data_IF_380162440468
#
_entry.id   IF_380162440468
#
_cell.length_a   1.000
_cell.length_b   1.000
_cell.length_c   1.000
_cell.angle_alpha   90.00
_cell.angle_beta   90.00
_cell.angle_gamma   90.00
#
_symmetry.space_group_name_H-M   'P 1'
#
loop_
_entity.id
_entity.type
_entity.pdbx_description
1 polymer ?
#
# COMPACT_ATOMS: atom_id res chain seq x y z
N UNK A 1 -10.56 -20.84 18.02
CA UNK A 1 -9.84 -21.80 19.01
C UNK A 1 -8.85 -21.47 20.03
N UNK A 2 -7.36 -20.95 20.01
CA UNK A 2 -6.68 -20.59 20.54
C UNK A 2 -6.99 -19.99 21.70
N UNK A 3 -7.51 -19.18 21.90
CA UNK A 3 -8.20 -18.30 23.06
C UNK A 3 -9.27 -18.62 23.71
N UNK A 4 -10.01 -19.56 23.47
CA UNK A 4 -11.01 -20.56 24.18
C UNK A 4 -10.54 -21.37 24.91
N UNK A 5 -9.31 -22.18 24.30
CA UNK A 5 -8.71 -23.55 24.68
C UNK A 5 -7.01 -22.77 25.99
N UNK A 6 -6.93 -21.44 25.32
CA UNK A 6 -6.09 -21.10 26.63
C UNK A 6 -7.05 -20.50 28.10
N UNK A 7 -8.09 -20.22 27.63
CA UNK A 7 -9.33 -19.76 28.36
C UNK A 7 -9.59 -21.17 29.74
N UNK A 8 -9.32 -22.38 28.71
CA UNK A 8 -9.82 -23.51 29.49
C UNK A 8 -8.68 -24.11 30.59
N UNK A 9 -7.57 -23.83 29.81
CA UNK A 9 -6.17 -24.08 30.53
C UNK A 9 -6.04 -23.02 31.12
N UNK A 10 -6.56 -22.11 31.85
CA UNK A 10 -6.02 -20.86 32.69
C UNK A 10 -4.86 -20.43 32.46
N UNK A 11 -4.85 -20.19 30.90
CA UNK A 11 -3.35 -19.50 30.63
C UNK A 11 -3.69 -17.96 29.91
N UNK A 12 -3.93 -17.26 31.51
CA UNK A 12 -4.32 -15.61 30.96
C UNK A 12 -3.45 -14.97 30.29
N UNK A 13 -2.00 -15.76 30.22
CA UNK A 13 -0.99 -14.29 29.05
C UNK A 13 -1.43 -14.43 27.74
N UNK A 14 -1.74 -15.96 27.09
CA UNK A 14 -2.14 -15.95 25.82
C UNK A 14 -3.07 -15.16 25.34
N UNK A 15 -4.66 -15.08 26.21
CA UNK A 15 -5.96 -14.56 26.45
C UNK A 15 -5.72 -13.14 26.53
N UNK A 16 -5.03 -12.56 27.09
CA UNK A 16 -4.29 -11.20 27.24
C UNK A 16 -3.46 -11.03 25.38
N UNK A 17 -2.90 -11.70 25.20
CA UNK A 17 -1.96 -11.40 24.10
C UNK A 17 -2.92 -10.85 22.88
N UNK A 18 -3.56 -12.03 22.80
CA UNK A 18 -5.12 -12.45 21.56
C UNK A 18 -5.77 -11.02 22.07
N UNK A 19 -6.56 -10.67 22.89
CA UNK A 19 -7.09 -9.28 23.26
C UNK A 19 -6.91 -7.92 22.47
N UNK A 20 -5.40 -7.21 22.15
CA UNK A 20 -4.58 -6.30 21.40
C UNK A 20 -4.49 -6.92 19.99
N UNK A 21 -4.52 -8.18 19.95
CA UNK A 21 -4.71 -8.10 18.63
C UNK A 21 -5.84 -8.40 17.87
N UNK A 22 -6.70 -8.82 18.80
CA UNK A 22 -8.07 -9.02 18.10
C UNK A 22 -8.45 -7.53 17.83
N UNK A 23 -8.27 -6.34 18.68
CA UNK A 23 -8.87 -5.36 18.49
C UNK A 23 -8.25 -5.07 17.57
N UNK A 24 -7.16 -4.89 16.92
CA UNK A 24 -6.40 -4.67 16.14
C UNK A 24 -6.63 -4.79 14.25
N UNK A 25 -7.24 -6.58 14.72
CA UNK A 25 -7.60 -6.88 13.30
C UNK A 25 -9.36 -6.90 13.06
N UNK A 26 -10.21 -6.36 14.13
CA UNK A 26 -11.82 -6.33 14.11
C UNK A 26 -12.17 -5.08 13.05
N UNK A 27 -11.80 -3.79 12.89
CA UNK A 27 -11.24 -3.23 11.78
C UNK A 27 -11.94 -3.60 9.94
N UNK A 28 -10.25 -4.71 10.06
CA UNK A 28 -10.22 -5.53 9.13
C UNK A 28 -11.60 -6.48 8.82
N UNK A 29 -12.41 -6.87 8.93
CA UNK A 29 -13.03 -7.87 8.91
C UNK A 29 -14.61 -7.65 8.52
N UNK A 30 -14.56 -6.33 8.66
CA UNK A 30 -16.16 -5.35 8.79
C UNK A 30 -16.69 -6.12 6.87
N UNK A 31 -15.88 -6.51 5.93
CA UNK A 31 -16.42 -6.49 4.83
C UNK A 31 -15.64 -7.94 4.07
N UNK A 32 -16.26 -8.76 3.77
CA UNK A 32 -17.94 -8.78 2.96
C UNK A 32 -18.67 -9.18 4.56
N UNK A 33 -19.91 -8.94 4.35
CA UNK A 33 -21.20 -8.66 5.18
C UNK A 33 -21.06 -9.95 5.72
N UNK A 34 -20.70 -11.14 5.23
CA UNK A 34 -20.87 -12.50 5.35
C UNK A 34 -19.93 -13.31 6.66
N UNK A 35 -18.53 -12.59 6.25
CA UNK A 35 -17.30 -12.14 7.32
C UNK A 35 -17.58 -11.87 8.79
N UNK A 36 -18.50 -10.46 8.60
CA UNK A 36 -18.84 -9.81 9.82
C UNK A 36 -19.83 -10.39 10.40
N UNK A 37 -20.49 -11.24 10.15
CA UNK A 37 -21.50 -11.94 10.65
C UNK A 37 -20.63 -12.91 11.08
N UNK A 38 -20.25 -13.53 10.62
CA UNK A 38 -19.29 -14.88 11.69
C UNK A 38 -18.55 -14.51 12.89
N UNK A 39 -17.83 -13.05 12.36
CA UNK A 39 -17.20 -12.53 13.23
C UNK A 39 -17.73 -12.20 14.79
N UNK A 40 -18.79 -11.90 14.22
CA UNK A 40 -20.08 -10.62 15.58
C UNK A 40 -20.45 -12.16 16.29
N UNK A 41 -20.63 -13.40 15.45
CA UNK A 41 -20.95 -14.47 16.26
C UNK A 41 -20.21 -15.14 17.29
N UNK A 42 -19.00 -15.28 17.08
CA UNK A 42 -17.75 -15.65 17.84
C UNK A 42 -17.40 -14.66 19.04
N UNK A 43 -17.60 -13.32 18.64
CA UNK A 43 -17.48 -12.59 19.81
C UNK A 43 -18.73 -12.88 21.28
N UNK A 44 -19.96 -13.25 20.22
CA UNK A 44 -20.95 -13.61 21.56
C UNK A 44 -20.60 -14.74 22.42
N UNK A 45 -20.38 -15.59 22.00
CA UNK A 45 -19.86 -17.21 22.00
C UNK A 45 -18.68 -17.09 22.95
N UNK A 46 -17.75 -15.71 22.83
CA UNK A 46 -16.71 -15.32 23.67
C UNK A 46 -17.12 -14.66 25.14
N UNK A 47 -18.18 -14.02 25.14
CA UNK A 47 -18.87 -13.41 26.30
C UNK A 47 -19.75 -14.84 26.63
N UNK A 48 -20.54 -15.85 26.89
CA UNK A 48 -20.85 -16.69 26.94
C UNK A 48 -20.29 -17.25 27.66
N UNK A 49 -18.91 -17.41 26.94
CA UNK A 49 -18.00 -18.45 28.27
C UNK A 49 -16.98 -17.63 28.63
N UNK A 50 -17.50 -16.36 29.37
CA UNK A 50 -16.58 -15.81 30.06
C UNK A 50 -14.75 -15.80 29.81
N UNK A 51 -14.64 -15.96 28.38
CA UNK A 51 -13.51 -15.32 28.07
C UNK A 51 -12.96 -13.60 27.94
N UNK A 52 -13.84 -13.55 27.22
CA UNK A 52 -13.62 -11.34 27.56
C UNK A 52 -15.09 -10.95 28.73
N UNK A 53 -14.64 -10.12 29.28
CA UNK A 53 -15.86 -9.17 29.42
C UNK A 53 -16.63 -8.39 28.52
N UNK A 54 -18.10 -8.29 29.58
CA UNK A 54 -19.19 -8.17 28.56
C UNK A 54 -19.47 -6.72 27.58
N UNK A 55 -18.40 -5.50 28.56
CA UNK A 55 -17.90 -4.26 27.78
C UNK A 55 -16.94 -4.51 27.04
N UNK A 56 -15.98 -5.29 27.11
CA UNK A 56 -15.17 -5.85 26.28
C UNK A 56 -15.39 -6.27 24.82
N UNK A 57 -15.99 -6.66 25.58
CA UNK A 57 -17.58 -7.64 23.72
C UNK A 57 -18.08 -6.66 23.16
N UNK A 58 -18.81 -5.90 24.03
CA UNK A 58 -19.54 -4.63 23.52
C UNK A 58 -18.69 -4.00 22.28
N UNK A 59 -17.57 -3.47 23.21
CA UNK A 59 -16.59 -2.77 21.89
C UNK A 59 -16.22 -3.49 21.17
N UNK A 60 -16.14 -4.71 20.87
CA UNK A 60 -15.39 -5.34 19.69
C UNK A 60 -16.72 -5.47 18.83
N UNK A 61 -17.64 -5.71 18.91
CA UNK A 61 -19.46 -5.25 18.83
C UNK A 61 -19.46 -3.99 17.50
N UNK A 62 -18.83 -3.08 18.64
CA UNK A 62 -18.82 -1.74 18.04
C UNK A 62 -17.96 -1.71 17.23
N UNK A 63 -17.28 -2.12 17.13
CA UNK A 63 -15.78 -1.40 16.26
C UNK A 63 -16.25 -2.93 15.25
N UNK A 64 -16.76 -3.78 15.14
CA UNK A 64 -16.84 -4.66 14.04
C UNK A 64 -18.41 -3.75 13.19
N UNK A 65 -19.37 -3.53 13.94
CA UNK A 65 -20.80 -3.04 13.52
C UNK A 65 -20.70 -1.32 13.03
N UNK A 66 -19.32 -0.49 13.39
CA UNK A 66 -19.75 0.70 13.11
C UNK A 66 -19.37 0.87 11.31
N UNK A 67 -20.40 1.01 10.86
CA UNK A 67 -20.57 1.47 9.49
C UNK A 67 -21.29 2.94 9.47
N UNK A 68 -19.98 3.50 9.92
CA UNK A 68 -19.88 4.75 10.01
C UNK A 68 -19.71 5.23 8.24
N UNK A 69 -20.95 5.30 7.49
CA UNK A 69 -20.92 6.73 6.14
C UNK A 69 -19.81 6.54 5.05
N UNK A 70 -19.61 5.95 4.17
CA UNK A 70 -18.87 6.11 3.06
C UNK A 70 -17.96 7.04 2.89
N UNK A 71 -17.01 6.33 2.92
CA UNK A 71 -15.10 6.32 2.88
C UNK A 71 -15.04 7.95 2.54
N UNK A 72 -15.47 9.21 3.82
CA UNK A 72 -14.32 9.78 4.11
C UNK A 72 -14.16 8.99 5.33
N UNK A 73 -13.07 8.26 4.94
CA UNK A 73 -11.93 8.97 5.00
C UNK A 73 -11.45 10.16 5.36
N UNK A 74 -12.62 10.50 6.31
CA UNK A 74 -12.53 11.95 6.95
C UNK A 74 -10.75 11.74 7.03
N UNK A 75 -9.59 12.59 6.61
CA UNK A 75 -8.53 12.98 6.42
C UNK A 75 -7.99 13.30 7.73
N UNK A 76 -8.18 12.18 8.52
CA UNK A 76 -7.44 12.56 9.75
C UNK A 76 -5.96 12.26 8.27
N UNK A 77 -5.65 13.13 7.75
CA UNK A 77 -3.93 14.01 8.00
C UNK A 77 -3.43 13.58 8.75
N UNK A 78 -2.23 12.50 9.53
CA UNK A 78 -2.08 12.55 10.38
C UNK A 78 -1.54 13.64 10.81
N UNK A 79 -2.11 14.11 11.63
CA UNK A 79 -1.80 15.14 12.62
C UNK A 79 -0.08 16.07 13.15
N UNK A 80 0.60 14.67 12.39
CA UNK A 80 1.64 14.27 12.78
C UNK A 80 2.80 14.48 11.58
N UNK A 81 2.77 14.44 10.14
CA UNK A 81 3.64 14.31 9.38
C UNK A 81 3.61 15.93 8.75
N UNK A 82 4.07 16.89 8.93
CA UNK A 82 4.59 17.86 8.98
C UNK A 82 5.94 17.83 8.11
N UNK A 83 5.83 17.20 6.77
CA UNK A 83 7.39 17.51 5.84
C UNK A 83 7.13 18.66 5.31
N UNK A 84 8.44 19.16 5.38
CA UNK A 84 8.52 21.09 4.76
C UNK A 84 8.01 20.50 3.14
N UNK A 85 7.58 21.47 2.57
CA UNK A 85 6.89 21.12 1.03
C UNK A 85 8.10 21.18 0.32
N UNK A 86 9.28 21.87 0.63
CA UNK A 86 11.00 22.05 0.16
C UNK A 86 11.16 20.73 0.19
N UNK A 87 11.29 20.32 1.16
CA UNK A 87 11.83 18.50 1.73
C UNK A 87 10.85 17.53 0.67
N UNK A 88 10.06 17.73 0.49
CA UNK A 88 8.69 16.63 -0.16
C UNK A 88 9.10 17.27 -1.82
N UNK A 89 9.32 18.29 -1.98
CA UNK A 89 9.62 18.46 -3.39
C UNK A 89 11.09 17.92 -4.13
N UNK A 90 12.19 18.22 -2.76
CA UNK A 90 13.27 17.24 -3.02
C UNK A 90 13.29 15.42 -3.36
N UNK A 91 12.10 15.20 -2.48
CA UNK A 91 11.98 13.58 -2.63
C UNK A 91 12.56 13.14 -3.38
N UNK A 92 13.29 11.95 -3.36
CA UNK A 92 14.17 11.33 -4.13
C UNK A 92 13.30 9.81 -3.55
N UNK A 93 12.62 8.64 -4.13
CA UNK A 93 12.51 7.45 -3.57
C UNK A 93 13.94 6.51 -3.90
N UNK A 94 15.12 6.88 -4.74
CA UNK A 94 16.25 6.13 -5.05
C UNK A 94 17.35 6.22 -3.46
N UNK A 95 17.19 7.48 -2.91
CA UNK A 95 17.30 7.96 -2.13
C UNK A 95 17.44 7.14 -0.73
N UNK A 96 15.84 7.11 -0.71
CA UNK A 96 15.68 6.00 0.65
C UNK A 96 15.37 4.80 0.84
N UNK A 97 15.44 4.35 -0.31
CA UNK A 97 15.97 2.76 -0.95
C UNK A 97 17.70 2.87 -0.16
N UNK A 98 18.63 3.76 -0.87
CA UNK A 98 19.79 3.17 -0.46
C UNK A 98 20.20 3.51 0.89
N UNK A 99 19.12 4.44 1.60
CA UNK A 99 19.18 4.10 3.41
C UNK A 99 18.74 2.97 3.66
N UNK A 100 17.66 2.36 3.07
CA UNK A 100 17.16 1.08 3.91
C UNK A 100 18.15 -0.35 3.56
N UNK A 101 18.85 -0.29 2.64
CA UNK A 101 19.97 -0.97 2.47
C UNK A 101 21.10 -1.18 3.41
N UNK A 102 21.63 0.63 2.99
CA UNK A 102 22.69 0.53 4.09
C UNK A 102 22.51 0.10 5.52
N UNK A 103 21.34 0.63 6.52
CA UNK A 103 20.41 0.18 7.17
C UNK A 103 20.21 -1.50 7.70
N UNK A 104 20.14 -2.01 6.30
CA UNK A 104 20.04 -3.77 6.14
C UNK A 104 22.00 -4.60 6.32
N UNK A 105 22.48 -3.48 5.87
CA UNK A 105 23.97 -4.28 5.95
C UNK A 105 24.73 -3.73 7.35
N UNK A 106 24.44 -2.62 8.17
CA UNK A 106 24.97 -2.39 9.29
C UNK A 106 24.03 -3.24 10.49
N UNK A 107 23.09 -4.16 10.19
CA UNK A 107 22.19 -5.00 10.81
C UNK A 107 23.82 -5.91 11.62
N UNK A 108 23.95 -5.62 12.85
CA UNK A 108 24.61 -6.47 13.41
C UNK A 108 24.17 -8.39 13.99
N UNK A 109 24.52 -9.30 13.83
CA UNK A 109 23.74 -10.58 14.30
C UNK A 109 25.26 -10.97 15.25
N UNK A 110 25.50 -10.32 15.79
CA UNK A 110 26.80 -10.98 17.08
C UNK A 110 26.33 -11.04 17.94
N UNK A 111 24.97 -10.24 18.71
CA UNK A 111 24.21 -10.84 19.92
C UNK A 111 23.96 -12.08 20.48
N UNK A 112 23.73 -12.83 19.06
CA UNK A 112 22.99 -14.24 18.86
C UNK A 112 24.42 -15.21 19.31
N UNK A 113 25.87 -14.65 18.56
CA UNK A 113 26.95 -15.92 18.50
C UNK A 113 27.61 -15.69 19.71
N UNK A 114 27.59 -14.10 20.43
CA UNK A 114 28.33 -14.16 21.75
C UNK A 114 27.99 -14.53 23.11
N UNK A 115 26.34 -14.67 23.00
CA UNK A 115 25.50 -15.64 23.88
C UNK A 115 25.95 -17.12 23.96
N UNK A 116 26.37 -17.27 23.08
CA UNK A 116 26.15 -18.92 23.06
C UNK A 116 27.99 -19.60 23.07
N UNK A 117 28.85 -18.77 23.53
CA UNK A 117 29.83 -18.50 24.47
C UNK A 117 29.94 -18.68 25.76
N UNK A 118 30.25 -19.97 26.42
CA UNK A 118 30.37 -20.64 27.46
C UNK A 118 30.53 -19.72 28.69
N UNK A 119 31.90 -18.78 28.83
CA UNK A 119 32.86 -17.97 29.54
C UNK A 119 32.04 -17.07 29.51
N UNK A 120 31.14 -16.01 28.84
CA UNK A 120 30.01 -14.94 28.53
C UNK A 120 29.04 -15.33 29.51
N UNK A 121 28.76 -16.23 29.97
CA UNK A 121 27.49 -16.65 31.22
C UNK A 121 28.30 -17.08 32.43
N UNK A 122 29.31 -17.43 32.74
CA UNK A 122 30.30 -17.97 33.69
C UNK A 122 30.05 -16.57 34.67
N UNK A 123 30.08 -16.72 36.31
CA UNK A 123 31.05 -16.18 37.12
C UNK A 123 32.44 -15.85 37.02
N UNK A 124 33.54 -14.97 37.47
CA UNK A 124 34.49 -14.78 36.93
C UNK A 124 35.35 -16.12 38.22
N UNK A 125 35.04 -16.42 39.16
CA UNK A 125 34.93 -17.43 40.60
C UNK A 125 35.09 -19.07 39.10
N UNK A 126 33.99 -19.36 39.10
CA UNK A 126 33.70 -20.25 37.83
C UNK A 126 34.64 -20.54 37.00
N UNK A 127 34.84 -19.03 36.37
CA UNK A 127 35.73 -19.25 35.13
C UNK A 127 37.20 -19.78 35.55
N UNK A 128 37.99 -19.05 36.88
CA UNK A 128 39.17 -19.21 37.35
C UNK A 128 39.35 -20.78 37.37
N UNK A 129 38.27 -21.57 37.92
CA UNK A 129 38.20 -22.73 38.47
C UNK A 129 38.43 -23.72 37.22
N UNK A 130 37.94 -23.09 35.96
CA UNK A 130 37.76 -23.76 34.78
C UNK A 130 39.37 -24.00 33.86
N UNK A 131 39.85 -23.01 34.49
CA UNK A 131 41.64 -23.04 34.08
C UNK A 131 42.30 -24.08 34.49
N UNK A 132 42.91 -24.67 33.71
CA UNK A 132 43.54 -26.17 34.33
C UNK A 132 44.94 -26.07 34.00
N UNK A 133 45.65 -25.28 33.11
CA UNK A 133 46.88 -25.05 32.74
C UNK A 133 47.25 -23.85 32.62
N UNK A 134 49.00 -23.37 32.57
CA UNK A 134 48.94 -21.82 32.00
C UNK A 134 48.74 -21.81 30.86
N UNK A 135 48.66 -23.03 29.71
CA UNK A 135 48.22 -23.01 28.53
C UNK A 135 46.89 -22.97 27.98
N UNK A 136 46.41 -23.27 28.33
CA UNK A 136 44.72 -22.88 28.73
C UNK A 136 43.95 -21.55 29.44
N UNK A 137 45.11 -21.39 29.79
CA UNK A 137 44.94 -19.83 30.44
C UNK A 137 44.88 -18.47 29.27
N UNK A 138 46.57 -19.05 28.39
CA UNK A 138 46.53 -17.96 27.54
C UNK A 138 45.91 -18.00 26.44
N UNK A 139 44.95 -19.74 26.03
CA UNK A 139 43.68 -19.78 24.92
C UNK A 139 42.53 -18.97 25.43
N UNK A 140 42.31 -19.51 26.92
CA UNK A 140 41.21 -18.03 26.94
C UNK A 140 41.27 -16.77 27.06
N UNK A 141 42.24 -15.87 27.39
CA UNK A 141 43.06 -14.97 27.40
C UNK A 141 42.96 -14.40 25.90
N UNK A 142 43.33 -14.87 24.83
CA UNK A 142 43.38 -14.55 23.62
C UNK A 142 41.94 -15.05 22.77
N UNK A 143 41.17 -15.67 23.66
CA UNK A 143 39.65 -16.27 22.69
C UNK A 143 38.79 -14.57 23.31
N UNK A 144 38.83 -14.37 24.80
CA UNK A 144 38.18 -13.05 25.16
C UNK A 144 39.01 -12.23 24.48
N UNK A 145 40.23 -11.93 24.20
CA UNK A 145 40.43 -10.66 23.51
C UNK A 145 39.93 -9.90 22.27
N UNK A 146 39.82 -11.45 21.61
CA UNK A 146 38.91 -11.50 20.18
C UNK A 146 37.56 -11.09 20.32
N UNK A 147 36.83 -11.84 21.41
CA UNK A 147 35.59 -11.88 21.80
C UNK A 147 35.27 -9.80 22.22
N UNK A 148 35.94 -9.42 22.72
CA UNK A 148 35.77 -7.80 22.96
C UNK A 148 35.97 -7.06 22.08
N UNK A 149 37.26 -7.48 21.34
CA UNK A 149 37.36 -6.60 19.68
C UNK A 149 36.27 -7.02 18.80
N UNK A 150 35.32 -8.04 19.04
CA UNK A 150 34.27 -8.30 17.81
C UNK A 150 32.95 -7.68 18.45
N UNK A 151 32.97 -7.39 20.13
CA UNK A 151 31.52 -6.79 20.53
C UNK A 151 31.93 -5.35 20.24
N UNK A 152 33.27 -4.47 20.58
CA UNK A 152 33.65 -3.14 19.82
C UNK A 152 33.07 -2.97 18.47
N UNK A 153 33.39 -3.73 17.69
CA UNK A 153 33.21 -3.16 16.59
C UNK A 153 31.48 -3.63 16.51
N UNK A 154 30.99 -5.18 17.05
CA UNK A 154 29.46 -4.55 16.92
C UNK A 154 29.10 -3.03 17.23
N UNK A 155 29.24 -2.81 18.57
CA UNK A 155 29.08 -1.47 18.97
C UNK A 155 28.94 -0.47 17.87
N UNK A 156 30.38 -0.61 17.10
CA UNK A 156 30.23 0.80 16.88
C UNK A 156 29.13 0.56 15.11
N UNK A 157 29.01 -1.01 14.64
CA UNK A 157 28.10 -0.88 13.88
C UNK A 157 26.53 -0.86 13.90
N UNK A 158 26.53 -1.32 15.19
CA UNK A 158 24.91 -0.79 15.63
C UNK A 158 24.63 0.38 16.11
N UNK A 159 25.46 1.54 16.65
CA UNK A 159 25.34 3.25 16.44
C UNK A 159 25.28 3.74 15.25
N UNK A 160 26.10 2.90 14.51
CA UNK A 160 25.99 3.35 12.97
C UNK A 160 24.36 2.96 12.53
N UNK A 161 23.46 1.94 12.83
CA UNK A 161 22.55 1.14 12.43
C UNK A 161 21.49 2.18 12.76
N UNK A 162 21.31 2.49 13.81
CA UNK A 162 20.41 3.40 14.74
C UNK A 162 20.52 4.58 14.30
N UNK A 163 21.62 5.38 13.77
CA UNK A 163 21.51 6.72 13.25
C UNK A 163 20.86 6.54 11.69
N UNK A 164 21.52 5.57 10.72
CA UNK A 164 20.74 5.33 9.48
C UNK A 164 19.02 4.99 9.42
N UNK A 165 18.65 4.19 10.54
CA UNK A 165 17.60 3.95 11.15
C UNK A 165 16.64 4.99 11.04
N UNK A 166 17.32 5.97 12.16
CA UNK A 166 16.56 7.82 12.45
C UNK A 166 16.58 8.65 11.33
N UNK A 167 17.39 8.27 10.53
CA UNK A 167 17.36 9.11 9.01
C UNK A 167 16.50 7.93 7.94
N UNK A 168 15.87 7.29 7.99
CA UNK A 168 15.18 6.28 7.25
C UNK A 168 13.70 6.90 7.80
N UNK A 169 13.45 6.96 8.91
CA UNK A 169 12.22 7.46 9.60
C UNK A 169 12.13 8.80 9.07
N UNK A 170 12.68 10.07 9.02
CA UNK A 170 12.98 11.35 9.01
C UNK A 170 12.60 11.05 7.23
N UNK A 171 13.07 10.16 6.10
CA UNK A 171 13.09 10.33 4.86
C UNK A 171 11.51 9.97 4.34
N UNK A 172 11.30 8.86 5.21
CA UNK A 172 10.07 8.05 4.85
C UNK A 172 8.81 8.73 5.39
N UNK A 173 8.77 9.47 6.56
CA UNK A 173 7.80 10.35 6.70
C UNK A 173 7.58 11.86 5.39
N UNK A 174 8.85 12.21 5.04
CA UNK A 174 8.69 12.89 3.71
C UNK A 174 7.90 12.10 2.71
N UNK A 175 8.29 10.67 2.43
CA UNK A 175 7.80 9.86 1.29
C UNK A 175 6.31 9.62 1.55
N UNK A 176 5.55 9.52 2.55
CA UNK A 176 4.52 9.95 2.82
C UNK A 176 3.80 10.32 2.23
N UNK A 177 4.00 12.00 2.76
CA UNK A 177 3.35 12.93 2.15
C UNK A 177 3.58 13.10 0.40
N UNK A 178 4.46 12.72 0.12
CA UNK A 178 4.81 12.95 -1.24
C UNK A 178 3.79 11.66 -1.99
N UNK A 179 3.81 10.84 -2.16
CA UNK A 179 2.98 9.83 -2.33
C UNK A 179 1.55 10.03 -2.39
N UNK A 180 1.08 11.35 -0.74
CA UNK A 180 -0.01 10.87 -0.85
C UNK A 180 -0.38 12.11 -1.81
N UNK A 181 0.16 13.09 -2.13
CA UNK A 181 0.19 14.28 -3.60
C UNK A 181 0.12 13.74 -4.75
N UNK A 182 0.85 12.48 -5.09
CA UNK A 182 1.09 12.32 -5.87
C UNK A 182 -0.18 11.23 -6.73
N UNK A 183 -0.69 10.69 -5.42
CA UNK A 183 -2.19 10.00 -5.60
C UNK A 183 -3.32 10.48 -5.49
N UNK A 184 -3.36 11.83 -4.58
CA UNK A 184 -4.40 12.35 -5.12
C UNK A 184 -4.68 13.58 -6.67
N UNK A 185 -3.83 13.89 -7.70
CA UNK A 185 -3.11 14.19 -8.55
C UNK A 185 -3.72 12.97 -9.51
N UNK A 186 -2.76 11.95 -9.05
CA UNK A 186 -3.45 10.75 -10.52
C UNK A 186 -5.01 10.76 -10.43
N UNK A 187 -5.70 10.50 -9.59
CA UNK A 187 -7.02 10.63 -9.02
C UNK A 187 -7.59 11.47 -9.80
N UNK A 188 -7.50 12.59 -9.73
CA UNK A 188 -7.73 14.12 -10.50
C UNK A 188 -7.88 13.59 -12.17
N UNK A 189 -6.77 13.44 -12.55
CA UNK A 189 -6.16 12.89 -14.40
C UNK A 189 -7.34 11.69 -14.24
N UNK A 190 -7.11 10.64 -13.83
CA UNK A 190 -8.72 9.55 -13.68
C UNK A 190 -9.90 9.59 -13.72
N UNK A 191 -9.86 10.64 -13.42
CA UNK A 191 -11.48 11.18 -13.24
C UNK A 191 -11.44 12.10 -14.56
N UNK A 192 -10.77 12.96 -14.83
CA UNK A 192 -10.41 13.67 -16.17
C UNK A 192 -10.66 12.55 -17.64
N UNK A 193 -10.15 11.56 -17.54
CA UNK A 193 -9.52 10.55 -18.61
C UNK A 193 -11.03 9.72 -18.97
N UNK A 194 -11.86 9.03 -17.29
CA UNK A 194 -12.49 8.47 -17.30
C UNK A 194 -14.41 9.43 -18.36
N UNK A 195 -14.36 10.53 -17.75
CA UNK A 195 -15.10 11.60 -17.90
C UNK A 195 -15.16 11.73 -20.00
N UNK A 196 -13.88 12.26 -20.26
CA UNK A 196 -13.29 11.73 -21.99
C UNK A 196 -13.78 10.94 -22.41
N UNK A 197 -13.51 9.67 -21.89
CA UNK A 197 -13.81 8.22 -22.23
C UNK A 197 -15.51 8.11 -22.68
N UNK A 198 -16.24 8.29 -21.31
CA UNK A 198 -17.52 8.25 -21.80
C UNK A 198 -18.08 9.64 -22.49
N UNK A 199 -17.77 10.72 -22.93
CA UNK A 199 -18.03 11.69 -24.14
C UNK A 199 -18.09 10.69 -25.58
N UNK A 200 -16.24 10.01 -25.23
CA UNK A 200 -16.08 9.68 -26.99
C UNK A 200 -17.22 8.44 -27.14
N UNK A 201 -16.84 7.70 -26.05
CA UNK A 201 -18.29 6.67 -26.24
C UNK A 201 -19.79 6.91 -26.45
N UNK A 202 -20.42 7.97 -26.06
CA UNK A 202 -21.29 9.12 -26.30
C UNK A 202 -21.56 9.45 -27.83
N UNK A 203 -20.40 9.88 -27.95
CA UNK A 203 -19.94 10.73 -29.45
C UNK A 203 -20.13 9.23 -30.70
N UNK A 204 -19.09 7.95 -30.25
CA UNK A 204 -19.75 6.99 -31.30
C UNK A 204 -20.96 6.26 -31.44
N UNK A 205 -21.49 6.30 -30.44
CA UNK A 205 -23.04 6.00 -30.45
C UNK A 205 -24.02 6.58 -31.03
N UNK A 206 -23.53 7.71 -30.83
CA UNK A 206 -24.83 8.88 -31.42
C UNK A 206 -24.12 9.26 -33.35
N UNK A 207 -22.77 8.17 -33.79
CA UNK A 207 -22.42 7.96 -34.79
C UNK A 207 -23.44 6.92 -35.30
N UNK A 208 -23.30 5.76 -34.44
CA UNK A 208 -23.49 5.03 -35.16
C UNK A 208 -25.13 4.75 -35.24
N UNK A 209 -26.00 5.21 -34.27
CA UNK A 209 -27.41 5.44 -34.81
C UNK A 209 -27.73 5.99 -35.98
N UNK A 210 -27.47 7.67 -35.78
CA UNK A 210 -27.44 8.69 -37.19
C UNK A 210 -26.99 7.13 -38.50
N UNK A 211 -26.14 6.79 -38.60
CA UNK A 211 -25.53 5.57 -39.75
C UNK A 211 -26.88 4.39 -39.48
N UNK A 212 -27.60 4.18 -38.97
CA UNK A 212 -28.76 3.21 -39.09
C UNK A 212 -29.49 3.83 -39.44
N UNK A 213 -29.74 5.16 -38.92
CA UNK A 213 -31.22 5.50 -39.42
C UNK A 213 -30.75 6.33 -40.97
N UNK A 214 -29.71 6.02 -41.82
CA UNK A 214 -29.61 6.56 -42.83
C UNK A 214 -29.67 4.89 -43.87
N UNK A 215 -29.39 4.06 -43.34
CA UNK A 215 -29.35 2.93 -44.15
C UNK A 215 -30.50 2.27 -44.02
N UNK A 216 -31.53 3.00 -42.70
CA UNK A 216 -33.00 2.09 -43.00
C UNK A 216 -34.06 3.03 -43.84
N UNK A 217 -33.53 5.07 -44.16
CA UNK A 217 -34.02 5.88 -45.43
C UNK A 217 -33.68 5.40 -46.48
N UNK A 218 -32.64 4.67 -46.87
CA UNK A 218 -32.04 3.69 -48.64
C UNK A 218 -32.88 2.78 -48.30
N UNK A 219 -33.74 1.97 -47.56
CA UNK A 219 -34.97 0.86 -47.45
C UNK A 219 -35.95 0.75 -48.35
N UNK A 220 -36.49 1.87 -47.58
CA UNK A 220 -37.42 2.76 -47.75
C UNK A 220 -37.84 3.18 -49.48
N UNK A 221 -38.92 2.74 -50.04
CA UNK A 221 -38.82 2.21 -51.71
C UNK A 221 -39.36 4.25 -51.65
N UNK A 222 -38.45 5.33 -52.72
CA UNK A 222 -38.97 6.80 -52.93
C UNK A 222 -39.99 7.18 -52.81
N UNK A 223 -40.79 8.28 -52.21
CA UNK A 223 -42.47 8.56 -52.09
C UNK A 223 -42.44 9.34 -53.05
N UNK A 224 -41.63 9.46 -54.34
CA UNK A 224 -42.34 10.08 -55.62
C UNK A 224 -42.27 9.03 -56.71
N UNK A 225 -43.41 9.13 -56.84
CA UNK A 225 -44.06 8.75 -58.41
C UNK A 225 -43.86 9.59 -59.28
N UNK A 226 -42.32 8.81 -60.25
CA UNK A 226 -42.04 9.74 -61.37
C UNK A 226 -42.54 10.16 -61.89
N UNK A 227 -42.30 12.02 -62.07
CA UNK A 227 -43.59 12.87 -62.80
C UNK A 227 -43.54 12.34 -64.29
N UNK A 228 -45.34 12.49 -64.86
CA UNK A 228 -45.70 11.77 -66.02
C UNK A 228 -44.46 12.41 -66.84
N UNK A 229 -44.51 11.60 -68.36
CA UNK A 229 -44.02 11.87 -69.49
C UNK A 229 -43.80 12.97 -70.01
N UNK A 230 -44.94 13.86 -69.76
CA UNK A 230 -45.61 15.09 -70.18
C UNK A 230 -45.28 16.35 -69.71
N UNK A 231 -44.40 16.63 -68.56
CA UNK A 231 -43.90 17.39 -68.17
C UNK A 231 -42.68 18.05 -68.92
N UNK A 232 -42.83 19.48 -69.41
CA UNK A 232 -41.94 19.91 -70.05
C UNK A 232 -40.40 19.83 -69.49
N UNK A 233 -39.02 19.52 -69.86
CA UNK A 233 -37.86 19.34 -69.26
C UNK A 233 -37.48 20.99 -69.40
N UNK A 234 -36.95 21.04 -68.30
CA UNK A 234 -36.54 22.75 -67.25
C UNK A 234 -35.13 23.11 -68.87
N UNK A 235 -35.45 23.99 -69.15
CA UNK A 235 -34.27 24.35 -70.29
C UNK A 235 -32.90 24.70 -69.75
N UNK A 236 -31.84 24.43 -69.74
CA UNK A 236 -30.87 24.80 -69.36
C UNK A 236 -30.88 26.61 -69.22
N UNK A 237 -31.19 27.08 -68.28
CA UNK A 237 -30.28 28.52 -67.89
C UNK A 237 -29.47 28.48 -66.96
N UNK A 238 -28.25 28.74 -67.49
CA UNK A 238 -26.86 29.24 -66.91
C UNK A 238 -26.01 29.15 -65.62
N UNK A 239 -25.18 28.47 -65.78
CA UNK A 239 -24.24 28.72 -64.65
C UNK A 239 -24.41 29.54 -63.18
N UNK A 240 -24.82 28.58 -62.35
CA UNK A 240 -24.13 28.20 -61.08
C UNK A 240 -23.45 27.86 -60.47
N UNK A 241 -22.22 28.99 -60.80
CA UNK A 241 -20.64 28.82 -60.09
C UNK A 241 -21.04 28.23 -58.26
N UNK A 242 -20.87 26.55 -58.23
CA UNK A 242 -20.35 26.36 -57.34
C UNK A 242 -18.89 26.79 -56.67
N UNK A 243 -19.13 27.74 -55.99
CA UNK A 243 -18.22 28.10 -54.97
C UNK A 243 -17.26 26.84 -54.44
N UNK A 244 -16.32 26.65 -54.47
CA UNK A 244 -15.90 25.30 -54.18
C UNK A 244 -15.30 25.74 -52.68
N UNK A 245 -16.01 25.66 -51.63
CA UNK A 245 -15.66 25.65 -50.32
C UNK A 245 -14.20 24.94 -50.07
N UNK A 246 -13.18 25.86 -49.38
CA UNK A 246 -11.80 25.46 -49.50
C UNK A 246 -11.93 24.29 -48.47
N UNK A 247 -11.44 23.20 -48.47
CA UNK A 247 -11.05 22.17 -47.51
C UNK A 247 -9.74 22.55 -46.69
N UNK A 248 -10.25 23.22 -45.54
CA UNK A 248 -8.74 23.30 -44.43
C UNK A 248 -8.44 21.93 -44.20
N UNK A 249 -7.05 22.00 -44.33
CA UNK A 249 -6.48 21.10 -44.32
C UNK A 249 -6.64 20.12 -42.47
N UNK A 250 -7.43 19.39 -42.42
CA UNK A 250 -7.12 18.72 -41.02
C UNK A 250 -5.61 18.78 -40.52
N UNK A 251 -4.68 19.67 -39.45
CA UNK A 251 -3.72 19.61 -39.29
C UNK A 251 -4.14 17.84 -38.26
N UNK A 252 -3.05 16.62 -39.00
CA UNK A 252 -2.84 15.31 -38.25
C UNK A 252 -2.36 15.67 -36.55
N UNK A 253 -2.85 15.94 -35.77
CA UNK A 253 -2.36 15.71 -34.56
C UNK A 253 -1.98 14.40 -34.50
N UNK A 254 -0.57 14.22 -34.18
CA UNK A 254 0.11 13.10 -33.59
C UNK A 254 -0.58 12.67 -32.86
N UNK A 255 -1.08 10.77 -32.78
CA UNK A 255 -1.38 10.44 -31.78
C UNK A 255 -0.66 9.95 -30.46
N UNK A 256 -1.03 11.23 -29.20
CA UNK A 256 -0.05 10.83 -27.73
C UNK A 256 -0.53 9.60 -27.52
N UNK A 257 1.19 8.97 -27.58
CA UNK A 257 1.08 7.76 -26.91
C UNK A 257 1.34 7.72 -25.62
N UNK A 258 -0.33 6.62 -25.20
CA UNK A 258 -0.72 6.46 -24.17
C UNK A 258 0.24 5.46 -23.26
N UNK A 259 1.27 6.58 -21.86
CA UNK A 259 1.85 6.23 -20.94
C UNK A 259 1.21 4.95 -20.14
N UNK A 260 2.22 4.14 -20.80
CA UNK A 260 1.63 3.16 -19.78
C UNK A 260 2.16 2.86 -18.24
N UNK A 261 1.63 3.49 -17.88
CA UNK A 261 1.71 3.41 -16.21
C UNK A 261 0.66 2.14 -15.96
N UNK A 262 2.18 1.03 -15.74
CA UNK A 262 1.87 -0.63 -15.72
C UNK A 262 1.02 -0.31 -14.39
N UNK A 263 -0.01 -1.08 -14.17
CA UNK A 263 -0.53 -1.44 -12.98
C UNK A 263 -0.36 -1.83 -11.76
N UNK A 264 0.46 -3.27 -12.53
CA UNK A 264 1.60 -3.61 -11.59
C UNK A 264 2.33 -2.93 -10.72
N UNK A 265 2.70 -1.33 -10.88
CA UNK A 265 3.84 -0.67 -10.42
C UNK A 265 2.95 -0.40 -9.13
N UNK A 266 2.06 0.33 -8.74
CA UNK A 266 1.41 0.95 -7.86
C UNK A 266 0.64 -0.23 -7.13
N UNK A 267 0.63 -1.39 -7.55
CA UNK A 267 0.28 -2.64 -6.41
C UNK A 267 1.56 -3.12 -6.17
N UNK A 268 2.61 -3.13 -6.43
CA UNK A 268 4.03 -3.46 -6.07
C UNK A 268 4.64 -2.28 -5.32
N UNK A 269 4.11 -1.35 -5.27
CA UNK A 269 4.51 -0.16 -4.14
C UNK A 269 3.83 -0.14 -2.99
N UNK A 270 2.31 -1.08 -3.23
CA UNK A 270 1.53 -0.93 -2.25
C UNK A 270 1.79 -1.97 -0.99
N UNK A 271 1.92 -3.40 -1.69
CA UNK A 271 2.41 -4.41 -1.38
C UNK A 271 3.97 -4.35 -0.98
N UNK A 272 4.79 -3.54 -1.06
CA UNK A 272 6.42 -3.39 -0.40
C UNK A 272 6.00 -2.34 0.82
N UNK A 273 5.74 -1.22 0.99
CA UNK A 273 5.54 -0.52 1.58
C UNK A 273 5.01 -1.19 3.08
N UNK A 274 3.61 -1.60 2.87
CA UNK A 274 2.44 -2.55 3.64
C UNK A 274 3.86 -3.26 4.59
N UNK A 275 4.62 -4.42 3.83
CA UNK A 275 5.71 -5.53 4.51
C UNK A 275 6.55 -4.87 4.71
N UNK A 276 7.38 -3.13 4.51
CA UNK A 276 8.20 -2.53 5.05
C UNK A 276 7.98 -2.19 6.66
N UNK A 277 6.50 -1.63 6.70
CA UNK A 277 5.63 -1.10 7.89
C UNK A 277 5.71 -2.15 9.01
N UNK A 278 5.41 -3.47 8.18
CA UNK A 278 5.02 -4.65 9.35
C UNK A 278 6.60 -5.20 9.96
N UNK A 279 7.64 -5.00 8.86
CA UNK A 279 8.91 -5.43 9.50
C UNK A 279 9.21 -4.35 10.20
N UNK A 280 9.31 -2.79 10.10
CA UNK A 280 9.75 -1.88 10.71
C UNK A 280 9.08 -1.67 12.08
N UNK A 281 7.59 -2.52 12.57
CA UNK A 281 7.11 -2.75 13.90
C UNK A 281 7.70 -3.66 14.35
N UNK A 282 7.62 -4.29 13.71
CA UNK A 282 8.15 -6.19 14.56
C UNK A 282 9.86 -5.90 14.51
N UNK A 283 10.46 -5.11 14.28
CA UNK A 283 11.95 -5.22 14.52
C UNK A 283 11.76 -4.56 15.96
N UNK A 284 11.00 -3.24 16.33
CA UNK A 284 10.83 -2.21 17.07
C UNK A 284 10.45 -3.14 18.25
N UNK A 285 9.12 -3.89 18.06
CA UNK A 285 8.88 -4.70 19.33
C UNK A 285 9.83 -5.94 19.78
N UNK A 286 10.54 -6.52 19.22
CA UNK A 286 11.28 -7.27 19.68
C UNK A 286 12.62 -6.88 20.03
N UNK A 287 12.72 -5.53 20.26
CA UNK A 287 13.99 -5.10 20.74
C UNK A 287 13.95 -4.55 21.99
N UNK A 288 12.45 -4.65 22.78
CA UNK A 288 12.15 -3.15 23.89
C UNK A 288 10.84 -5.06 24.60
N UNK A 289 11.58 -5.47 24.63
CA UNK A 289 10.98 -6.68 25.72
C UNK A 289 12.76 -7.12 26.38
N UNK A 290 12.98 -6.99 27.58
CA UNK A 290 14.20 -6.65 28.41
C UNK A 290 14.77 -8.53 28.55
#
# INVERSE_FOLDING_TARGET
DIVQHAKRKSDVTIVNQWAFAVQKATPHVRSPSSVSNAIGRIFKIWEERGIYSKDAVADLLSLLNNVSSKEKVEKKKPETYTANAEKVAAFQPPKLISKIKLAYHLKSHLGTTFRTKSYCQMDMETLKNSIKDRQHGQDVIQEMGTLVEQLRTSEMKLQAEVEERRKIVETGETAIVFYENVRSESKIVNAAYKNFTNRVIKAHDAVDNKLQSFEEMEKEPSPCPSPPAAAPSPTDDDDIVLESRHMIPYETNNPIEPLHIRKSSIQSCRTCLCKCRTILNNQLLVGLIP
#
